data_IF_500136569354
#
_entry.id   IF_500136569354
#
_cell.length_a   1.000
_cell.length_b   1.000
_cell.length_c   1.000
_cell.angle_alpha   90.00
_cell.angle_beta   90.00
_cell.angle_gamma   90.00
#
_symmetry.space_group_name_H-M   'P 1'
#
loop_
_entity.id
_entity.type
_entity.pdbx_description
1 polymer ?
#
# COMPACT_ATOMS: atom_id res chain seq x y z
N UNK A 1 -24.00 -9.75 -47.17
CA UNK A 1 -24.78 -9.59 -46.24
C UNK A 1 -24.30 -9.81 -44.99
N UNK A 2 -23.51 -10.78 -44.12
CA UNK A 2 -22.92 -11.30 -43.38
C UNK A 2 -21.33 -9.97 -42.92
N UNK A 3 -20.73 -9.57 -43.75
CA UNK A 3 -19.87 -8.54 -44.09
C UNK A 3 -20.29 -7.24 -43.10
N UNK A 4 -21.87 -6.56 -43.83
CA UNK A 4 -22.25 -5.91 -43.28
C UNK A 4 -23.05 -5.51 -42.06
N UNK A 5 -23.28 -7.23 -41.76
CA UNK A 5 -23.95 -7.62 -40.41
C UNK A 5 -22.77 -7.09 -39.00
N UNK A 6 -21.77 -7.81 -39.68
CA UNK A 6 -20.37 -7.97 -38.72
C UNK A 6 -19.57 -6.42 -38.22
N UNK A 7 -19.91 -5.40 -39.58
CA UNK A 7 -19.63 -3.90 -39.75
C UNK A 7 -20.34 -3.10 -38.57
N UNK A 8 -21.66 -3.65 -38.72
CA UNK A 8 -22.64 -2.54 -37.88
C UNK A 8 -22.56 -3.19 -36.36
N UNK A 9 -22.39 -4.47 -35.84
CA UNK A 9 -22.03 -5.10 -34.57
C UNK A 9 -20.70 -4.37 -34.36
N UNK A 10 -19.61 -4.49 -35.20
CA UNK A 10 -18.53 -3.46 -34.89
C UNK A 10 -18.49 -2.07 -34.30
N UNK A 11 -19.59 -1.44 -35.28
CA UNK A 11 -19.95 0.20 -34.87
C UNK A 11 -20.68 0.07 -33.67
N UNK A 12 -21.53 -0.49 -33.34
CA UNK A 12 -22.24 -0.56 -32.18
C UNK A 12 -21.38 -1.01 -30.92
N UNK A 13 -20.19 -1.71 -31.15
CA UNK A 13 -19.34 -2.44 -29.97
C UNK A 13 -18.24 -0.82 -29.94
N UNK A 14 -18.19 -0.03 -31.36
CA UNK A 14 -17.23 1.03 -30.80
C UNK A 14 -18.06 2.22 -30.16
N UNK A 15 -19.13 2.28 -30.28
CA UNK A 15 -19.99 3.49 -30.06
C UNK A 15 -20.16 3.31 -28.48
N UNK A 16 -20.36 1.84 -27.98
CA UNK A 16 -20.41 1.32 -26.61
C UNK A 16 -18.79 1.72 -25.96
N UNK A 17 -17.78 1.14 -26.29
CA UNK A 17 -16.55 1.96 -25.94
C UNK A 17 -16.32 3.17 -25.17
N UNK A 18 -16.99 3.95 -26.72
CA UNK A 18 -16.77 5.44 -26.28
C UNK A 18 -17.61 6.00 -25.51
N UNK A 19 -18.68 5.60 -24.88
CA UNK A 19 -19.32 6.21 -23.68
C UNK A 19 -19.00 5.12 -22.62
N UNK A 20 -18.18 4.26 -22.40
CA UNK A 20 -17.55 3.47 -21.46
C UNK A 20 -16.44 4.71 -20.97
N UNK A 21 -15.88 4.98 -21.98
CA UNK A 21 -14.77 5.91 -21.86
C UNK A 21 -14.78 7.30 -21.10
N UNK A 22 -16.01 7.77 -21.97
CA UNK A 22 -16.78 8.97 -21.50
C UNK A 22 -17.26 9.08 -20.25
N UNK A 23 -17.79 7.40 -19.73
CA UNK A 23 -18.16 7.37 -18.64
C UNK A 23 -16.94 7.29 -17.42
N UNK A 24 -15.80 6.44 -17.92
CA UNK A 24 -14.26 6.62 -16.78
C UNK A 24 -13.87 8.39 -16.69
N UNK A 25 -13.78 9.08 -18.11
CA UNK A 25 -13.65 10.43 -17.49
C UNK A 25 -14.12 11.54 -16.38
N UNK A 26 -15.36 11.13 -16.45
CA UNK A 26 -16.22 11.83 -15.54
C UNK A 26 -16.33 10.97 -14.41
N UNK A 27 -15.70 9.45 -14.09
CA UNK A 27 -15.64 9.10 -13.00
C UNK A 27 -14.06 9.73 -12.37
N UNK A 28 -13.01 9.77 -13.23
CA UNK A 28 -11.74 10.74 -13.09
C UNK A 28 -12.10 11.28 -12.53
N UNK A 29 -12.94 12.42 -13.08
CA UNK A 29 -13.57 13.72 -12.04
C UNK A 29 -13.80 13.55 -10.63
N UNK A 30 -13.66 12.79 -9.75
CA UNK A 30 -14.47 12.43 -8.43
C UNK A 30 -12.75 11.53 -8.17
N UNK A 31 -11.68 12.54 -7.40
CA UNK A 31 -10.98 11.73 -6.91
C UNK A 31 -10.64 11.39 -5.33
N UNK A 32 -11.01 9.86 -5.21
CA UNK A 32 -11.78 9.42 -3.88
C UNK A 32 -10.13 8.54 -3.82
N UNK A 33 -10.29 8.62 -2.02
CA UNK A 33 -8.90 7.80 -1.48
C UNK A 33 -9.29 6.44 -1.55
N UNK A 34 -7.93 5.90 -2.53
CA UNK A 34 -8.32 4.04 -2.34
C UNK A 34 -8.22 3.76 -0.91
N UNK A 35 -7.38 3.99 0.35
CA UNK A 35 -7.72 3.46 1.34
C UNK A 35 -8.60 4.50 2.34
N UNK A 36 -8.88 4.12 3.64
CA UNK A 36 -8.80 4.66 5.29
C UNK A 36 -7.95 5.08 5.41
N UNK A 37 -7.66 6.40 6.12
CA UNK A 37 -6.51 6.81 6.60
C UNK A 37 -6.81 8.29 7.27
N UNK A 38 -5.52 8.96 7.77
CA UNK A 38 -5.46 9.82 8.10
C UNK A 38 -4.58 11.14 6.71
N UNK A 39 -5.76 12.41 6.50
CA UNK A 39 -5.32 13.34 5.31
C UNK A 39 -4.30 13.88 6.34
N UNK A 40 -3.03 14.42 5.24
CA UNK A 40 -2.06 14.74 5.72
C UNK A 40 -2.27 16.45 4.89
N UNK A 41 -0.93 16.70 5.12
CA UNK A 41 -0.45 17.97 4.29
C UNK A 41 -1.56 17.55 2.37
N UNK A 42 -2.07 18.62 2.15
CA UNK A 42 -2.51 19.23 0.99
C UNK A 42 -1.52 19.50 0.08
N UNK A 43 -1.37 19.24 -1.06
CA UNK A 43 -0.14 20.13 -2.20
C UNK A 43 -0.73 20.77 -3.22
N UNK A 44 -2.27 20.52 -3.10
CA UNK A 44 -2.82 21.79 -4.03
C UNK A 44 -4.57 22.56 -3.18
N UNK A 45 -4.29 23.26 -3.47
CA UNK A 45 -5.36 24.35 -3.45
C UNK A 45 -6.95 24.12 -4.39
N UNK A 46 -7.68 25.44 -3.86
CA UNK A 46 -9.02 25.25 -4.29
C UNK A 46 -8.59 26.19 -5.54
N UNK A 47 -8.89 25.71 -6.94
CA UNK A 47 -8.21 26.79 -8.11
C UNK A 47 -7.47 25.99 -8.97
N UNK A 48 -6.81 24.95 -8.38
CA UNK A 48 -5.06 25.01 -8.66
C UNK A 48 -5.58 23.26 -10.47
N UNK A 49 -4.80 23.45 -10.88
CA UNK A 49 -4.42 22.72 -12.32
C UNK A 49 -4.31 21.71 -11.71
N UNK A 50 -4.82 20.56 -11.85
CA UNK A 50 -4.41 19.01 -11.21
C UNK A 50 -4.16 18.31 -12.83
N UNK A 51 -3.07 17.52 -13.06
CA UNK A 51 -2.93 16.52 -14.62
C UNK A 51 -2.25 15.61 -14.08
N UNK A 52 -2.42 14.77 -14.90
CA UNK A 52 -2.17 12.96 -14.52
C UNK A 52 -0.95 12.81 -14.10
N UNK A 53 0.16 13.97 -14.27
CA UNK A 53 1.45 13.73 -13.92
C UNK A 53 1.82 14.73 -13.01
N UNK A 54 1.01 15.09 -12.26
CA UNK A 54 1.38 15.76 -10.67
C UNK A 54 1.65 14.66 -9.35
N UNK A 55 2.53 14.95 -9.00
CA UNK A 55 3.70 14.13 -8.00
C UNK A 55 2.85 13.42 -7.34
N UNK A 56 1.93 14.31 -6.60
CA UNK A 56 1.05 14.00 -5.26
C UNK A 56 0.23 14.97 -5.63
N UNK A 57 -1.72 14.76 -5.08
CA UNK A 57 -2.15 15.63 -4.62
C UNK A 57 -2.32 16.29 -3.17
N UNK A 58 -2.53 14.70 -2.45
CA UNK A 58 -2.63 14.46 -0.88
C UNK A 58 -2.00 13.24 -0.48
N UNK A 59 -1.27 13.50 0.40
CA UNK A 59 -0.70 12.30 1.47
C UNK A 59 -1.74 11.89 2.30
N UNK A 60 -2.29 10.53 2.49
CA UNK A 60 -3.14 9.78 3.24
C UNK A 60 -1.96 8.58 4.08
N UNK A 61 -2.17 8.95 5.22
CA UNK A 61 -1.06 7.96 6.16
C UNK A 61 -1.96 6.87 6.71
N UNK A 62 -2.08 5.92 6.65
CA UNK A 62 -2.70 4.93 7.27
C UNK A 62 -2.60 4.76 8.85
N UNK A 63 -3.15 4.95 9.30
CA UNK A 63 -3.20 4.71 10.90
C UNK A 63 -2.74 3.23 11.74
N UNK A 64 -3.84 2.59 11.20
CA UNK A 64 -3.76 1.23 11.11
C UNK A 64 -4.01 0.23 10.15
N UNK A 65 -2.99 -0.81 9.74
CA UNK A 65 -2.06 -1.08 10.66
C UNK A 65 -0.96 -0.64 10.78
N UNK A 66 0.03 -0.32 12.03
CA UNK A 66 1.41 0.37 11.92
C UNK A 66 2.27 -1.03 11.70
N UNK A 67 3.39 -0.46 10.73
CA UNK A 67 4.74 -1.44 10.16
C UNK A 67 5.73 -0.87 11.47
N UNK A 68 6.34 -1.60 11.67
CA UNK A 68 7.54 -1.43 12.59
C UNK A 68 8.49 -2.29 11.81
N UNK A 69 9.87 -1.86 11.51
CA UNK A 69 10.50 -2.05 11.29
C UNK A 69 12.32 -2.04 11.75
N UNK A 70 13.11 -3.05 12.15
CA UNK A 70 14.06 -3.07 12.71
C UNK A 70 15.31 -4.25 12.48
N UNK A 71 16.33 -3.57 12.51
CA UNK A 71 17.59 -4.61 11.95
C UNK A 71 17.84 -5.42 12.94
N UNK A 72 18.34 -6.86 13.19
CA UNK A 72 18.16 -7.57 14.33
C UNK A 72 19.84 -8.46 13.70
N UNK A 73 20.65 -8.45 14.50
CA UNK A 73 22.14 -9.46 13.77
C UNK A 73 21.72 -10.65 14.05
N UNK A 74 22.61 -11.07 12.53
CA UNK A 74 21.95 -12.29 11.84
C UNK A 74 22.15 -13.64 12.92
N UNK A 75 23.28 -13.39 13.72
CA UNK A 75 23.31 -14.81 15.22
C UNK A 75 21.82 -14.65 15.62
N UNK A 76 20.56 -14.17 15.74
CA UNK A 76 19.67 -14.48 16.01
C UNK A 76 18.49 -14.94 15.29
N UNK A 77 19.00 -15.29 14.10
CA UNK A 77 18.48 -15.30 12.69
C UNK A 77 17.54 -17.17 13.36
N UNK A 78 18.88 -17.75 13.35
CA UNK A 78 18.23 -19.25 14.20
C UNK A 78 16.79 -19.18 15.50
N UNK A 79 16.88 -18.41 16.10
CA UNK A 79 15.82 -18.28 17.14
C UNK A 79 14.75 -17.59 16.69
N UNK A 80 14.85 -17.13 16.09
CA UNK A 80 13.49 -16.04 14.82
C UNK A 80 13.05 -17.14 14.54
N UNK A 81 13.56 -17.80 13.31
CA UNK A 81 12.90 -18.94 12.78
C UNK A 81 12.75 -20.01 13.19
N UNK A 82 12.92 -20.48 14.48
CA UNK A 82 12.21 -21.34 15.17
C UNK A 82 11.45 -20.93 16.05
N UNK A 83 10.99 -19.80 16.83
CA UNK A 83 10.03 -19.34 17.47
C UNK A 83 8.41 -18.64 15.98
N UNK A 84 9.50 -18.31 14.98
CA UNK A 84 7.82 -18.60 13.82
C UNK A 84 7.48 -19.42 13.61
N UNK A 85 8.29 -20.39 13.50
CA UNK A 85 7.57 -21.96 13.18
C UNK A 85 6.96 -21.98 14.36
N UNK A 86 6.85 -22.34 15.71
CA UNK A 86 5.92 -22.07 16.43
C UNK A 86 4.80 -21.08 16.92
N UNK A 87 4.40 -20.07 16.04
CA UNK A 87 3.96 -19.46 15.99
C UNK A 87 3.66 -18.34 17.51
N UNK A 88 4.66 -18.26 18.64
CA UNK A 88 4.78 -17.88 19.59
C UNK A 88 5.91 -16.66 19.56
N UNK A 89 5.80 -15.18 18.51
CA UNK A 89 6.19 -14.67 18.84
C UNK A 89 5.42 -13.25 19.00
N UNK A 90 5.23 -12.69 20.35
CA UNK A 90 4.94 -11.57 20.88
C UNK A 90 5.69 -10.55 20.56
N UNK A 91 5.60 -9.41 19.69
CA UNK A 91 6.32 -7.83 19.96
C UNK A 91 5.63 -7.24 20.97
N UNK A 92 6.75 -6.62 21.64
CA UNK A 92 6.23 -5.77 22.29
C UNK A 92 7.06 -4.44 22.32
N UNK A 93 6.40 -3.18 21.66
CA UNK A 93 7.04 -1.69 21.14
C UNK A 93 7.21 -0.99 22.82
N UNK A 94 7.89 -0.52 23.02
CA UNK A 94 8.35 0.30 23.62
C UNK A 94 8.18 1.54 23.04
N UNK A 95 7.39 2.93 23.37
CA UNK A 95 7.57 4.42 22.82
C UNK A 95 8.88 5.02 24.04
N UNK A 96 9.02 5.95 23.44
CA UNK A 96 9.77 7.30 24.13
C UNK A 96 9.33 7.41 25.13
N UNK A 97 7.99 7.38 25.57
CA UNK A 97 6.97 7.84 26.64
C UNK A 97 6.82 6.64 27.60
N UNK A 98 7.71 5.07 27.37
CA UNK A 98 7.78 3.81 28.12
C UNK A 98 6.07 3.38 28.15
N UNK A 99 5.66 3.61 27.31
CA UNK A 99 3.99 3.31 26.47
C UNK A 99 4.74 1.94 25.99
N UNK A 100 3.77 0.66 26.60
CA UNK A 100 3.99 -0.25 25.93
C UNK A 100 2.94 -1.01 25.41
N UNK A 101 2.91 -0.84 24.13
CA UNK A 101 2.07 -1.47 22.99
C UNK A 101 2.12 -2.68 22.66
N UNK A 102 1.06 -3.62 23.38
CA UNK A 102 1.57 -5.45 23.57
C UNK A 102 0.53 -5.97 22.18
N UNK A 103 0.84 -5.37 21.34
CA UNK A 103 -0.28 -6.48 20.30
C UNK A 103 0.42 -5.94 18.92
N UNK A 104 1.94 -6.57 18.92
CA UNK A 104 2.67 -6.74 17.65
C UNK A 104 2.59 -8.02 17.18
N UNK A 105 2.70 -8.08 15.57
CA UNK A 105 2.66 -9.59 15.09
C UNK A 105 3.77 -9.52 13.99
N UNK A 106 5.03 -10.29 14.37
CA UNK A 106 5.98 -10.53 13.10
C UNK A 106 5.28 -10.66 12.26
N UNK A 107 5.19 -9.84 11.08
CA UNK A 107 4.61 -10.46 9.72
C UNK A 107 5.89 -11.02 8.88
N UNK A 108 7.13 -10.56 8.76
CA UNK A 108 7.78 -10.61 7.87
C UNK A 108 9.77 -10.91 8.26
N UNK A 109 9.92 -11.52 8.51
CA UNK A 109 11.37 -12.01 8.28
C UNK A 109 12.53 -11.66 6.60
N UNK A 110 12.99 -10.73 6.60
CA UNK A 110 13.53 -10.66 5.28
C UNK A 110 14.66 -11.75 5.26
N UNK A 111 15.25 -12.32 4.12
CA UNK A 111 15.66 -13.03 4.54
C UNK A 111 17.35 -12.80 3.78
N UNK A 112 17.25 -11.56 3.19
CA UNK A 112 18.45 -10.75 2.44
C UNK A 112 19.10 -10.24 3.86
N UNK A 113 20.25 -10.67 3.79
CA UNK A 113 21.25 -10.36 5.23
C UNK A 113 22.31 -9.01 4.52
N UNK A 114 21.98 -7.71 4.84
CA UNK A 114 22.68 -6.60 4.35
C UNK A 114 24.43 -7.00 4.71
N UNK A 115 25.16 -6.54 3.58
CA UNK A 115 26.36 -7.08 3.98
C UNK A 115 27.26 -6.26 4.45
N UNK A 116 27.01 -5.26 4.56
CA UNK A 116 27.62 -3.85 5.00
C UNK A 116 27.66 -4.39 6.68
N UNK A 117 26.35 -4.94 6.95
CA UNK A 117 25.60 -4.20 8.76
C UNK A 117 25.84 -5.54 9.37
N UNK A 118 25.86 -6.88 8.55
CA UNK A 118 25.61 -8.18 8.63
C UNK A 118 24.22 -8.25 9.73
N UNK A 119 23.40 -7.34 9.65
CA UNK A 119 21.96 -7.36 10.27
C UNK A 119 20.83 -7.92 8.71
N UNK A 120 19.79 -8.60 9.29
CA UNK A 120 18.37 -8.63 8.89
C UNK A 120 17.18 -7.55 9.03
N UNK A 121 16.62 -7.66 8.32
CA UNK A 121 15.31 -6.56 8.16
C UNK A 121 13.97 -7.61 8.82
N UNK A 122 13.51 -7.11 9.45
CA UNK A 122 12.78 -7.69 10.78
C UNK A 122 11.69 -6.72 10.46
N UNK A 123 10.30 -6.33 9.66
CA UNK A 123 9.05 -6.25 9.91
C UNK A 123 7.96 -7.01 10.58
N UNK A 124 7.30 -6.20 11.77
CA UNK A 124 6.15 -6.46 12.07
C UNK A 124 5.02 -5.65 12.16
N UNK A 125 4.03 -6.16 12.39
CA UNK A 125 2.63 -4.90 11.84
C UNK A 125 1.89 -4.58 14.00
N UNK A 126 1.74 -3.81 14.58
CA UNK A 126 0.71 -3.58 15.11
C UNK A 126 -0.38 -2.92 14.91
N UNK A 127 -1.55 -3.59 15.73
CA UNK A 127 -2.82 -3.24 15.33
C UNK A 127 -3.59 -2.25 16.16
#
# INVERSE_FOLDING_TARGET
MLTNMNMLGAAVELDKAIIADANLQIEYSKIVAPFDGKLSESNVDIGDLVSPYFANLVTINTISPIYVSFSVPEKYLDCINKSQKSYNLALTVRTVNDQEIKDGEIVIVDNAIDPNSGTIKVKATLT
#
